data_IF_736839221149
#
_entry.id   IF_736839221149
#
_cell.length_a   1.000
_cell.length_b   1.000
_cell.length_c   1.000
_cell.angle_alpha   90.00
_cell.angle_beta   90.00
_cell.angle_gamma   90.00
#
_symmetry.space_group_name_H-M   'P 1'
#
loop_
_entity.id
_entity.type
_entity.pdbx_description
1 polymer ?
#
# COMPACT_ATOMS: atom_id res chain seq x y z
N UNK A 1 6.12 -2.33 -20.76
CA UNK A 1 7.64 -1.97 -21.34
C UNK A 1 7.34 -0.58 -21.66
N UNK A 2 8.47 0.25 -21.53
CA UNK A 2 8.66 1.80 -22.59
C UNK A 2 9.41 1.55 -23.41
N UNK A 3 9.61 2.03 -24.16
CA UNK A 3 10.82 1.83 -25.49
C UNK A 3 10.69 3.72 -25.92
N UNK A 4 12.00 4.34 -25.83
CA UNK A 4 12.01 5.44 -26.11
C UNK A 4 13.32 5.75 -27.34
N UNK A 5 13.69 6.61 -27.77
CA UNK A 5 15.00 7.01 -28.61
C UNK A 5 15.33 8.45 -28.85
N UNK A 6 16.61 8.60 -28.19
CA UNK A 6 17.17 9.75 -28.05
C UNK A 6 16.88 10.71 -29.61
N UNK A 7 16.47 10.11 -30.64
CA UNK A 7 16.39 10.52 -32.52
C UNK A 7 14.67 10.44 -32.35
N UNK A 8 14.49 11.50 -33.52
CA UNK A 8 13.50 11.37 -34.53
C UNK A 8 13.11 10.27 -34.86
N UNK A 9 12.57 9.37 -34.98
CA UNK A 9 12.32 7.99 -35.59
C UNK A 9 11.25 7.26 -35.97
N UNK A 10 11.00 6.54 -36.87
CA UNK A 10 10.17 5.14 -36.73
C UNK A 10 10.68 4.29 -35.82
N UNK A 11 9.39 3.76 -34.63
CA UNK A 11 10.21 2.65 -33.90
C UNK A 11 9.55 1.44 -34.55
N UNK A 12 9.65 0.00 -34.73
CA UNK A 12 9.43 -0.72 -34.99
C UNK A 12 10.00 -1.68 -33.81
N UNK A 13 9.12 -2.47 -33.24
CA UNK A 13 9.34 -3.23 -31.80
C UNK A 13 8.73 -4.68 -32.12
N UNK A 14 9.57 -5.72 -31.39
CA UNK A 14 9.31 -6.95 -32.09
C UNK A 14 9.75 -7.93 -30.42
N UNK A 15 9.13 -9.58 -30.71
CA UNK A 15 9.26 -10.21 -29.34
C UNK A 15 10.74 -10.47 -29.78
N UNK A 16 11.72 -10.94 -29.18
CA UNK A 16 13.41 -11.09 -29.68
C UNK A 16 12.94 -13.20 -30.12
N UNK A 17 12.10 -13.79 -28.91
CA UNK A 17 11.48 -15.00 -28.62
C UNK A 17 9.67 -15.11 -28.77
N UNK A 18 9.74 -16.49 -28.44
CA UNK A 18 8.14 -16.57 -28.14
C UNK A 18 8.10 -15.79 -27.21
N UNK A 19 7.77 -14.86 -27.13
CA UNK A 19 6.50 -14.38 -26.45
C UNK A 19 5.80 -13.11 -27.10
N UNK A 20 5.09 -12.82 -26.45
CA UNK A 20 3.87 -12.04 -26.65
C UNK A 20 3.71 -10.67 -26.55
N UNK A 21 3.88 -9.62 -27.70
CA UNK A 21 3.69 -7.86 -26.74
C UNK A 21 2.36 -7.86 -27.05
N UNK A 22 1.97 -6.63 -26.67
CA UNK A 22 0.42 -5.83 -27.37
C UNK A 22 0.82 -4.22 -27.02
N UNK A 23 -0.12 -3.34 -27.58
CA UNK A 23 0.34 -2.53 -27.12
C UNK A 23 -0.69 -1.63 -25.96
N UNK A 24 -0.11 -0.98 -24.96
CA UNK A 24 -1.24 -0.71 -23.84
C UNK A 24 -1.78 0.88 -24.20
N UNK A 25 -3.37 -0.25 -24.14
CA UNK A 25 -4.17 1.02 -24.43
C UNK A 25 -4.58 1.97 -23.19
N UNK A 26 -3.95 2.34 -22.20
CA UNK A 26 -4.48 3.73 -21.12
C UNK A 26 -5.44 4.35 -21.62
N UNK A 27 -7.02 3.92 -21.30
CA UNK A 27 -8.32 4.55 -21.57
C UNK A 27 -7.89 6.10 -20.74
N UNK A 28 -7.29 6.98 -21.42
CA UNK A 28 -7.41 8.23 -20.30
C UNK A 28 -8.15 9.38 -21.15
N UNK A 29 -9.76 8.72 -20.72
CA UNK A 29 -10.77 9.62 -21.14
C UNK A 29 -10.68 11.13 -20.74
N UNK A 30 -10.11 11.10 -18.99
CA UNK A 30 -10.15 12.14 -18.33
C UNK A 30 -9.43 13.25 -18.85
N UNK A 31 -8.18 13.38 -19.87
CA UNK A 31 -7.38 14.45 -20.31
C UNK A 31 -7.17 14.71 -21.50
N UNK A 32 -7.81 13.68 -22.25
CA UNK A 32 -7.89 14.30 -23.82
C UNK A 32 -9.07 15.21 -24.01
N UNK A 33 -8.32 16.49 -24.44
CA UNK A 33 -8.98 17.33 -25.18
C UNK A 33 -9.81 16.76 -26.51
N UNK A 34 -10.92 17.26 -27.27
CA UNK A 34 -11.53 16.61 -28.48
C UNK A 34 -10.40 16.64 -29.41
N UNK A 35 -10.04 15.35 -29.85
CA UNK A 35 -8.83 14.86 -30.79
C UNK A 35 -9.44 15.72 -32.02
N UNK A 36 -8.47 16.54 -32.71
CA UNK A 36 -8.74 17.21 -33.51
C UNK A 36 -8.80 16.13 -34.72
N UNK A 37 -10.03 16.25 -35.30
CA UNK A 37 -9.21 14.78 -37.12
C UNK A 37 -9.18 15.55 -37.91
N UNK A 38 -8.58 16.58 -38.18
CA UNK A 38 -8.23 17.01 -39.09
C UNK A 38 -6.90 16.61 -39.63
N UNK A 39 -6.21 15.65 -39.11
CA UNK A 39 -5.25 15.01 -39.44
C UNK A 39 -5.62 13.61 -39.52
N UNK A 40 -5.77 12.89 -40.44
CA UNK A 40 -6.05 11.09 -40.80
C UNK A 40 -4.18 10.56 -40.76
N UNK A 41 -3.12 11.21 -39.28
CA UNK A 41 -2.00 10.10 -39.93
C UNK A 41 -1.81 8.97 -38.64
N UNK A 42 -1.84 7.85 -39.21
CA UNK A 42 -1.16 6.53 -38.76
C UNK A 42 -0.67 6.57 -37.82
N UNK A 43 -0.61 6.89 -36.27
CA UNK A 43 0.22 7.13 -35.10
C UNK A 43 1.32 5.73 -35.02
N UNK A 44 0.47 4.55 -35.17
CA UNK A 44 0.50 3.20 -34.89
C UNK A 44 0.17 1.85 -35.67
N UNK A 45 0.62 0.89 -35.81
CA UNK A 45 0.58 -0.12 -36.96
C UNK A 45 1.09 -1.40 -35.54
N UNK A 46 -0.43 -2.30 -35.99
CA UNK A 46 0.03 -3.37 -35.31
C UNK A 46 -0.22 -4.53 -36.71
N UNK A 47 1.06 -5.92 -36.50
CA UNK A 47 0.70 -6.61 -37.36
C UNK A 47 0.88 -7.92 -36.59
N UNK A 48 -0.29 -8.58 -36.49
CA UNK A 48 -0.46 -9.78 -34.98
C UNK A 48 0.11 -11.31 -35.90
N UNK A 49 -0.12 -11.34 -36.95
CA UNK A 49 0.55 -12.74 -37.59
C UNK A 49 1.42 -12.56 -38.96
N UNK A 50 2.48 -13.41 -39.10
CA UNK A 50 2.99 -15.03 -38.55
C UNK A 50 3.35 -14.14 -36.75
N UNK A 51 3.76 -12.89 -36.40
CA UNK A 51 4.52 -12.40 -35.56
C UNK A 51 3.22 -11.31 -34.75
N UNK A 52 3.91 -11.31 -33.67
CA UNK A 52 2.98 -9.43 -33.20
C UNK A 52 4.55 -8.41 -33.90
N UNK A 53 4.10 -7.37 -34.45
CA UNK A 53 5.15 -6.83 -34.34
C UNK A 53 4.09 -5.02 -34.46
N UNK A 54 4.83 -4.29 -33.63
CA UNK A 54 4.41 -3.12 -33.03
C UNK A 54 5.21 -1.86 -33.81
N UNK A 55 4.39 -0.91 -34.71
CA UNK A 55 5.32 0.07 -35.26
C UNK A 55 4.59 1.49 -34.96
N UNK A 56 5.47 2.24 -34.44
CA UNK A 56 5.11 3.71 -33.92
C UNK A 56 5.76 4.87 -35.09
N UNK A 57 4.69 5.63 -35.53
CA UNK A 57 5.26 6.47 -36.59
C UNK A 57 5.29 8.14 -36.46
N UNK A 58 6.99 8.38 -36.64
CA UNK A 58 7.68 9.78 -36.72
C UNK A 58 7.44 10.06 -35.01
N UNK A 59 7.79 8.93 -34.38
CA UNK A 59 8.42 9.20 -32.72
C UNK A 59 9.40 10.55 -32.37
N UNK A 60 8.81 11.47 -31.44
CA UNK A 60 9.92 12.48 -31.34
C UNK A 60 10.81 12.01 -30.42
N UNK A 61 11.82 12.67 -30.41
CA UNK A 61 13.05 12.50 -29.55
C UNK A 61 12.47 12.32 -27.89
N UNK A 62 12.56 11.18 -27.37
CA UNK A 62 12.34 10.93 -25.78
C UNK A 62 11.06 10.89 -25.68
N UNK A 63 10.50 10.68 -27.06
CA UNK A 63 8.88 9.80 -26.89
C UNK A 63 8.80 8.86 -26.47
N UNK A 64 7.86 8.33 -25.32
CA UNK A 64 7.60 6.72 -24.68
C UNK A 64 6.43 6.09 -25.35
N UNK A 65 7.18 4.78 -25.86
CA UNK A 65 5.86 4.44 -26.53
C UNK A 65 6.03 3.16 -25.63
N UNK A 66 4.59 3.02 -24.99
CA UNK A 66 3.96 2.16 -23.99
C UNK A 66 3.58 0.64 -24.73
N UNK A 67 3.98 -0.49 -24.24
CA UNK A 67 3.48 -1.62 -24.57
C UNK A 67 3.76 -2.34 -23.59
N UNK A 68 2.88 -3.60 -23.33
CA UNK A 68 2.17 -4.36 -22.70
C UNK A 68 3.46 -5.99 -23.18
N UNK A 69 4.37 -6.49 -22.12
CA UNK A 69 4.77 -7.47 -22.58
C UNK A 69 3.95 -9.04 -22.07
N UNK A 70 4.15 -9.90 -22.29
CA UNK A 70 3.06 -10.99 -21.93
C UNK A 70 4.51 -12.51 -21.66
N UNK A 71 5.53 -12.05 -20.67
CA UNK A 71 6.42 -12.95 -20.77
C UNK A 71 6.31 -14.46 -20.71
N UNK A 72 4.69 -15.17 -20.03
CA UNK A 72 4.28 -16.26 -19.82
C UNK A 72 5.02 -17.04 -19.02
N UNK A 73 6.02 -17.05 -18.62
CA UNK A 73 6.50 -17.55 -17.30
C UNK A 73 6.18 -17.31 -16.23
N UNK A 74 5.86 -18.65 -15.36
CA UNK A 74 5.57 -18.32 -14.12
C UNK A 74 6.96 -18.32 -13.00
N UNK A 75 6.82 -17.47 -12.25
CA UNK A 75 8.30 -17.58 -11.30
C UNK A 75 8.05 -18.68 -9.89
N UNK A 76 8.78 -19.39 -9.76
CA UNK A 76 8.72 -20.47 -8.99
C UNK A 76 8.91 -20.42 -7.30
N UNK A 77 9.52 -19.06 -7.24
CA UNK A 77 10.10 -18.61 -5.62
C UNK A 77 9.21 -17.84 -5.08
N UNK A 78 9.84 -17.56 -3.64
CA UNK A 78 8.42 -17.03 -2.48
C UNK A 78 9.81 -16.62 -1.65
N UNK A 79 8.94 -15.57 -1.22
CA UNK A 79 9.45 -14.65 0.25
C UNK A 79 9.03 -15.43 1.33
N UNK A 80 9.84 -16.03 2.63
CA UNK A 80 9.19 -17.17 3.24
C UNK A 80 9.74 -16.25 4.69
N UNK A 81 8.63 -15.70 5.29
CA UNK A 81 8.79 -14.87 6.56
C UNK A 81 8.39 -15.93 8.13
N UNK A 82 8.84 -15.61 9.24
CA UNK A 82 8.59 -15.64 10.45
C UNK A 82 8.90 -14.85 11.03
N UNK A 83 7.74 -14.01 11.08
CA UNK A 83 8.37 -12.78 12.27
C UNK A 83 7.12 -12.77 13.35
N UNK A 84 7.84 -11.55 14.73
CA UNK A 84 7.03 -11.78 15.53
C UNK A 84 7.33 -9.87 15.88
N UNK A 85 5.67 -9.58 15.87
CA UNK A 85 5.50 -8.12 16.98
C UNK A 85 5.50 -8.10 18.55
N UNK A 86 6.62 -7.40 19.32
CA UNK A 86 6.21 -7.79 20.68
C UNK A 86 7.44 -6.20 21.01
N UNK A 87 7.13 -5.75 22.09
CA UNK A 87 8.16 -4.72 22.69
C UNK A 87 8.28 -3.83 21.46
N UNK A 88 6.78 -3.25 20.45
CA UNK A 88 7.24 -2.26 19.63
C UNK A 88 7.97 -3.14 18.31
N UNK A 89 8.33 -3.67 18.44
CA UNK A 89 9.54 -4.00 17.62
C UNK A 89 9.51 -5.34 16.77
N UNK A 90 9.41 -5.26 15.41
CA UNK A 90 9.10 -6.49 14.86
C UNK A 90 10.94 -7.26 14.81
N UNK A 91 10.20 -8.35 14.78
CA UNK A 91 12.09 -9.75 15.22
C UNK A 91 11.35 -10.90 14.37
N UNK A 92 12.37 -11.60 14.28
CA UNK A 92 12.21 -12.92 13.28
C UNK A 92 13.27 -12.98 12.38
N UNK A 93 12.90 -14.07 11.43
CA UNK A 93 13.79 -13.99 10.06
C UNK A 93 12.41 -14.28 8.34
N UNK A 94 13.55 -13.40 7.89
CA UNK A 94 12.62 -14.05 6.34
C UNK A 94 13.79 -14.31 4.87
N UNK A 95 13.43 -15.63 5.12
CA UNK A 95 14.43 -16.34 4.04
C UNK A 95 14.07 -16.08 2.34
N UNK A 96 14.80 -15.47 1.67
CA UNK A 96 14.26 -15.13 0.47
C UNK A 96 14.92 -16.24 -0.57
N UNK A 97 13.92 -16.84 -1.26
CA UNK A 97 13.98 -17.51 -2.08
C UNK A 97 13.20 -17.81 -3.59
N UNK A 98 12.75 -15.92 -4.22
CA UNK A 98 11.94 -15.85 -4.78
C UNK A 98 12.97 -16.00 -5.85
N UNK A 99 14.39 -16.10 -6.30
CA UNK A 99 14.91 -15.79 -7.69
C UNK A 99 15.36 -14.37 -7.74
N UNK A 100 15.27 -13.45 -6.99
CA UNK A 100 15.29 -11.95 -7.11
C UNK A 100 16.42 -11.80 -5.86
N UNK A 101 17.18 -10.58 -6.77
CA UNK A 101 18.26 -10.14 -5.46
C UNK A 101 17.59 -8.97 -4.83
N UNK A 102 16.54 -8.76 -3.50
CA UNK A 102 16.29 -7.03 -2.99
C UNK A 102 17.11 -6.52 -2.85
N UNK A 103 17.33 -5.35 -3.65
CA UNK A 103 18.00 -4.13 -3.14
C UNK A 103 16.86 -3.39 -1.87
N UNK A 104 15.97 -3.80 -1.91
CA UNK A 104 14.88 -2.78 -0.53
C UNK A 104 14.09 -3.78 -0.11
N UNK A 105 14.04 -3.92 1.08
CA UNK A 105 12.53 -5.00 1.42
C UNK A 105 12.06 -3.93 2.44
N UNK A 106 10.61 -4.16 2.81
CA UNK A 106 10.05 -3.13 4.08
C UNK A 106 8.73 -4.60 4.44
N UNK A 107 8.54 -4.24 5.45
CA UNK A 107 7.59 -4.94 6.52
C UNK A 107 6.51 -3.81 5.96
N UNK A 108 5.47 -4.24 5.82
CA UNK A 108 4.33 -3.42 6.15
C UNK A 108 3.08 -4.25 7.10
N UNK A 109 2.22 -2.78 7.71
CA UNK A 109 1.12 -2.96 8.51
C UNK A 109 0.24 -3.04 8.70
N UNK A 110 -1.22 -2.74 8.94
CA UNK A 110 -1.91 -1.61 8.53
C UNK A 110 -1.92 -0.18 9.02
N UNK A 111 -0.81 0.33 9.80
CA UNK A 111 -0.54 1.57 10.31
C UNK A 111 0.84 1.52 10.05
N UNK A 112 1.86 0.79 10.12
CA UNK A 112 3.28 1.04 10.65
C UNK A 112 4.00 0.09 9.54
N UNK A 113 5.03 0.55 9.40
CA UNK A 113 6.28 0.17 8.14
C UNK A 113 7.45 -0.22 8.69
N UNK A 114 8.14 -0.48 8.34
CA UNK A 114 10.07 -0.59 8.40
C UNK A 114 10.38 -1.32 7.62
N UNK A 115 11.79 -0.31 7.38
CA UNK A 115 12.73 -0.67 6.10
C UNK A 115 13.75 -1.84 6.84
N UNK A 116 14.05 -3.00 6.01
CA UNK A 116 14.51 -4.36 6.32
C UNK A 116 15.83 -4.59 5.49
N UNK A 117 16.13 -3.11 4.61
CA UNK A 117 17.15 -3.31 3.38
C UNK A 117 17.05 -4.43 2.80
N UNK A 118 18.25 -4.53 2.01
CA UNK A 118 18.38 -5.40 0.84
C UNK A 118 18.51 -7.12 1.83
N UNK A 119 18.32 -8.03 0.70
CA UNK A 119 18.23 -9.53 0.60
C UNK A 119 18.50 -10.08 -0.25
N UNK A 120 19.57 -10.80 -0.31
CA UNK A 120 20.00 -11.57 -1.70
C UNK A 120 19.16 -12.96 -1.76
N UNK A 121 19.16 -13.39 -3.01
CA UNK A 121 18.49 -14.65 -3.48
C UNK A 121 19.03 -15.49 -2.78
N UNK A 122 18.90 -16.39 -1.93
CA UNK A 122 19.09 -17.63 -1.14
C UNK A 122 19.65 -17.57 0.47
N UNK A 123 19.28 -15.79 0.59
CA UNK A 123 19.61 -15.84 2.23
C UNK A 123 18.36 -15.57 3.10
N UNK A 124 18.74 -15.81 4.54
CA UNK A 124 18.09 -15.55 5.53
C UNK A 124 18.58 -14.53 6.16
N UNK A 125 17.58 -13.22 6.41
CA UNK A 125 17.67 -12.07 6.46
C UNK A 125 17.14 -12.05 8.38
N UNK A 126 18.06 -11.75 9.20
CA UNK A 126 17.30 -11.77 10.93
C UNK A 126 16.60 -10.34 11.06
N UNK A 127 15.63 -10.70 11.68
CA UNK A 127 15.12 -8.89 11.61
C UNK A 127 14.91 -8.86 12.95
N UNK A 128 15.27 -7.10 13.36
CA UNK A 128 15.24 -6.80 14.91
C UNK A 128 14.80 -4.90 14.42
N UNK A 129 13.65 -4.61 13.80
CA UNK A 129 13.66 -3.57 13.95
C UNK A 129 12.35 -2.59 14.46
N UNK A 130 12.65 -1.78 15.09
CA UNK A 130 11.27 -0.76 15.44
C UNK A 130 10.82 0.04 14.42
N UNK A 131 9.59 -0.56 14.09
CA UNK A 131 9.04 0.15 12.88
C UNK A 131 8.30 1.36 13.02
N UNK A 132 7.99 2.04 11.81
CA UNK A 132 7.79 3.91 12.08
C UNK A 132 5.87 3.74 11.37
N UNK A 133 5.15 4.76 12.42
CA UNK A 133 4.06 4.59 12.14
C UNK A 133 3.60 5.42 10.95
N UNK A 134 2.84 5.23 10.28
CA UNK A 134 1.57 5.90 8.59
C UNK A 134 0.76 6.41 9.23
N UNK A 135 0.16 5.98 10.52
CA UNK A 135 -1.09 6.23 10.48
C UNK A 135 -2.57 5.53 9.54
N UNK A 136 -1.98 4.53 9.22
CA UNK A 136 -2.94 4.08 8.16
C UNK A 136 -3.50 4.90 6.81
N UNK A 137 -3.25 5.55 6.43
CA UNK A 137 -3.05 6.30 5.32
C UNK A 137 -2.50 6.04 4.43
N UNK A 138 -2.85 5.50 2.98
CA UNK A 138 -1.82 4.87 2.01
C UNK A 138 -0.71 5.95 1.79
N UNK A 139 -1.24 7.26 1.42
CA UNK A 139 -0.80 8.05 0.60
C UNK A 139 0.69 8.43 1.77
N UNK A 140 0.67 8.10 2.78
CA UNK A 140 1.30 8.22 4.38
C UNK A 140 2.55 7.17 3.84
N UNK A 141 1.83 6.43 4.33
CA UNK A 141 3.23 5.32 3.88
C UNK A 141 4.16 5.62 2.78
N UNK A 142 3.52 5.86 1.44
CA UNK A 142 4.39 6.25 0.26
C UNK A 142 5.44 7.68 0.38
N UNK A 143 4.56 8.43 1.01
CA UNK A 143 5.38 9.84 1.72
C UNK A 143 6.70 9.32 2.50
N UNK A 144 6.17 8.95 3.21
CA UNK A 144 7.33 8.08 4.38
C UNK A 144 8.05 7.21 4.00
N UNK A 145 8.16 6.10 3.16
CA UNK A 145 9.01 5.64 2.24
C UNK A 145 10.02 6.56 0.65
N UNK A 146 9.35 7.08 0.40
CA UNK A 146 9.82 7.49 -0.70
C UNK A 146 9.79 9.86 -0.69
N UNK A 147 9.35 9.84 -0.01
CA UNK A 147 9.26 11.80 0.81
C UNK A 147 7.78 12.29 -0.01
N UNK A 148 7.34 13.05 0.30
CA UNK A 148 6.18 13.77 -0.27
C UNK A 148 6.86 14.70 -1.46
N UNK A 149 6.55 14.54 -2.98
CA UNK A 149 7.11 15.28 -4.05
C UNK A 149 6.28 16.64 -4.09
N UNK A 150 4.93 16.77 -3.15
CA UNK A 150 4.33 18.25 -2.89
C UNK A 150 4.29 18.77 -1.87
N UNK A 151 4.70 18.03 -1.11
CA UNK A 151 5.08 18.54 0.48
C UNK A 151 6.27 18.79 1.29
N UNK A 152 6.75 19.78 2.19
CA UNK A 152 8.25 19.61 2.66
C UNK A 152 9.22 20.95 2.25
N UNK A 153 10.35 21.16 2.75
CA UNK A 153 11.29 21.59 2.48
C UNK A 153 11.73 21.75 1.27
N UNK A 154 11.21 20.62 0.23
CA UNK A 154 11.06 20.66 -1.26
C UNK A 154 9.68 20.87 -2.07
N UNK A 155 8.61 21.97 -1.23
CA UNK A 155 8.86 23.10 -1.91
C UNK A 155 10.12 24.01 -2.15
N UNK A 156 10.41 23.14 -3.10
CA UNK A 156 11.68 24.28 -3.67
C UNK A 156 10.94 25.55 -3.76
N UNK A 157 11.52 26.77 -2.51
CA UNK A 157 11.20 27.72 -2.74
C UNK A 157 11.58 28.22 -4.08
N UNK A 158 10.59 28.55 -5.28
CA UNK A 158 10.97 28.40 -6.79
C UNK A 158 12.18 28.75 -7.41
N UNK A 159 13.38 29.12 -6.67
CA UNK A 159 14.95 29.31 -6.40
C UNK A 159 15.82 28.44 -6.06
N UNK A 160 15.09 27.12 -5.63
CA UNK A 160 16.73 26.48 -4.79
C UNK A 160 16.80 24.92 -5.76
N UNK A 161 17.92 25.37 -6.56
CA UNK A 161 18.61 24.17 -7.29
C UNK A 161 19.03 22.90 -6.49
N UNK A 162 18.25 22.17 -6.78
CA UNK A 162 18.57 20.44 -6.90
C UNK A 162 20.13 20.26 -7.25
N UNK A 163 20.86 19.78 -6.21
CA UNK A 163 22.43 19.12 -6.23
C UNK A 163 21.85 18.03 -7.60
N UNK A 164 22.74 17.39 -8.44
CA UNK A 164 22.40 16.54 -8.81
C UNK A 164 22.05 15.20 -8.55
N UNK A 165 22.57 14.74 -7.05
CA UNK A 165 22.57 13.81 -6.66
C UNK A 165 21.11 13.55 -6.16
N UNK A 166 20.33 14.93 -5.38
CA UNK A 166 19.23 14.70 -5.35
C UNK A 166 18.45 14.83 -6.21
N UNK A 167 18.56 15.86 -7.04
CA UNK A 167 17.61 15.17 -8.22
C UNK A 167 17.70 13.94 -8.77
N UNK A 168 19.17 13.11 -8.80
CA UNK A 168 18.76 11.69 -8.89
C UNK A 168 17.69 10.82 -8.17
N UNK A 169 18.32 10.93 -6.91
CA UNK A 169 17.38 10.45 -5.84
C UNK A 169 15.82 10.68 -6.05
N UNK A 170 15.98 12.00 -6.03
CA UNK A 170 13.86 12.42 -6.85
C UNK A 170 13.36 11.56 -7.69
N UNK A 171 14.08 11.55 -9.05
CA UNK A 171 13.75 10.98 -10.19
C UNK A 171 13.91 9.41 -9.74
N UNK A 172 14.31 8.27 -8.47
CA UNK A 172 14.49 7.11 -8.66
C UNK A 172 13.11 7.04 -7.44
N UNK A 173 13.10 7.70 -6.77
CA UNK A 173 11.78 7.82 -5.54
C UNK A 173 10.59 7.97 -6.33
N UNK A 174 9.98 8.95 -7.24
CA UNK A 174 8.93 9.19 -8.09
C UNK A 174 8.67 8.34 -8.88
N UNK A 175 9.94 7.49 -9.75
CA UNK A 175 9.80 6.07 -10.34
C UNK A 175 8.98 4.96 -9.65
N UNK A 176 9.73 4.77 -8.28
CA UNK A 176 9.19 3.54 -7.26
C UNK A 176 7.44 3.78 -6.79
N UNK A 177 8.02 5.02 -6.54
CA UNK A 177 6.45 5.92 -5.95
C UNK A 177 5.32 5.81 -6.80
N UNK A 178 5.59 5.63 -8.04
CA UNK A 178 4.56 5.68 -9.33
C UNK A 178 3.93 4.22 -9.36
N UNK A 179 4.95 3.02 -9.19
CA UNK A 179 4.67 2.05 -9.33
C UNK A 179 4.08 1.12 -7.80
N UNK A 180 4.19 1.91 -6.89
CA UNK A 180 3.71 1.88 -5.52
C UNK A 180 2.37 2.24 -5.04
N UNK A 181 2.35 3.33 -5.77
CA UNK A 181 0.82 3.57 -5.93
C UNK A 181 -0.10 3.43 -6.74
N UNK A 182 0.27 2.59 -7.88
CA UNK A 182 -0.14 2.06 -8.73
C UNK A 182 -0.69 -0.15 -8.20
N UNK A 183 0.50 -0.10 -7.49
CA UNK A 183 0.16 -1.52 -6.76
C UNK A 183 -0.63 -1.55 -5.34
N UNK A 184 -0.55 -0.49 -4.53
CA UNK A 184 -1.73 -0.10 -3.55
C UNK A 184 -3.29 0.45 -3.56
N UNK A 185 -2.76 1.32 -4.69
CA UNK A 185 -4.37 1.36 -4.90
C UNK A 185 -5.22 0.58 -6.00
N UNK A 186 -4.64 -0.13 -6.66
CA UNK A 186 -5.55 -0.82 -7.76
C UNK A 186 -5.75 -2.11 -7.36
N UNK A 187 -4.53 -2.98 -6.51
CA UNK A 187 -4.42 -4.72 -6.04
C UNK A 187 -4.74 -4.51 -4.42
N UNK A 188 -5.34 -5.96 -4.16
CA UNK A 188 -5.60 -6.56 -2.94
C UNK A 188 -5.20 -6.37 -1.15
N UNK A 189 -4.30 -4.86 -1.37
CA UNK A 189 -4.22 -4.74 0.12
C UNK A 189 -5.76 -4.63 0.63
N UNK A 190 -5.79 -5.80 1.45
CA UNK A 190 -7.11 -5.87 2.58
C UNK A 190 -5.96 -5.73 3.21
N UNK A 191 -6.71 -4.20 4.21
CA UNK A 191 -5.86 -3.42 4.97
C UNK A 191 -5.32 -4.11 6.52
N UNK A 192 -5.37 -5.64 6.99
CA UNK A 192 -5.47 -5.80 8.19
C UNK A 192 -4.34 -6.97 8.07
N UNK A 193 -3.84 -6.70 7.12
CA UNK A 193 -2.70 -8.45 6.74
C UNK A 193 -1.34 -7.59 6.97
N UNK A 194 -0.43 -8.34 7.35
CA UNK A 194 1.33 -7.99 7.25
C UNK A 194 1.39 -8.49 5.65
N UNK A 195 2.12 -7.23 5.08
CA UNK A 195 3.31 -7.39 4.15
C UNK A 195 4.62 -7.36 3.61
N UNK A 196 5.25 -7.59 2.95
CA UNK A 196 6.60 -7.68 2.47
C UNK A 196 5.97 -7.20 1.33
N UNK A 197 6.91 -5.41 0.64
CA UNK A 197 7.42 -5.09 -0.43
C UNK A 197 8.79 -5.17 -0.70
N UNK A 198 8.90 -5.21 -1.70
CA UNK A 198 10.36 -5.39 -2.44
C UNK A 198 10.99 -4.14 -3.85
N UNK A 199 11.92 -3.93 -3.49
CA UNK A 199 12.33 -3.51 -5.15
C UNK A 199 13.49 -4.89 -5.46
N UNK A 200 13.67 -5.04 -6.86
CA UNK A 200 15.16 -5.93 -7.02
C UNK A 200 15.42 -5.27 -8.75
N UNK A 201 16.44 -5.30 -8.81
CA UNK A 201 17.40 -4.59 -10.26
C UNK A 201 17.58 -6.37 -10.94
N UNK A 202 17.16 -7.22 -10.31
CA UNK A 202 17.54 -8.56 -11.04
C UNK A 202 16.69 -8.51 -12.46
N UNK A 203 17.26 -8.79 -13.55
CA UNK A 203 16.06 -8.30 -15.21
C UNK A 203 15.31 -10.11 -14.99
N UNK A 204 13.73 -9.20 -15.63
CA UNK A 204 13.07 -9.95 -15.55
C UNK A 204 12.17 -10.43 -17.24
N UNK A 205 12.81 -9.07 -18.00
CA UNK A 205 11.73 -8.96 -19.12
C UNK A 205 12.72 -10.04 -20.49
N UNK A 206 11.89 -10.82 -21.05
CA UNK A 206 12.48 -11.14 -22.31
C UNK A 206 13.17 -9.97 -22.88
N UNK A 207 13.93 -10.36 -24.02
CA UNK A 207 14.35 -8.93 -24.92
C UNK A 207 13.51 -8.56 -25.72
N UNK A 208 13.05 -7.30 -26.26
CA UNK A 208 12.75 -6.35 -27.31
C UNK A 208 13.47 -6.33 -28.32
N UNK A 209 13.39 -6.28 -29.62
CA UNK A 209 14.13 -5.67 -30.24
C UNK A 209 13.20 -4.58 -30.78
N UNK A 210 14.39 -3.55 -31.17
CA UNK A 210 13.84 -2.15 -31.09
C UNK A 210 14.39 -1.75 -32.75
N UNK A 211 13.76 -1.85 -33.90
CA UNK A 211 14.18 -1.60 -35.06
C UNK A 211 15.79 -2.65 -35.41
N UNK A 212 15.02 -3.69 -35.55
CA UNK A 212 15.63 -4.98 -35.54
C UNK A 212 17.10 -5.26 -34.50
N UNK A 213 17.09 -4.72 -33.34
CA UNK A 213 18.54 -4.66 -32.73
C UNK A 213 17.98 -4.87 -31.45
N UNK A 214 19.08 -5.29 -30.51
CA UNK A 214 19.04 -5.51 -29.36
C UNK A 214 18.97 -4.05 -28.48
N UNK A 215 18.18 -3.84 -27.55
CA UNK A 215 18.85 -2.42 -26.85
C UNK A 215 19.09 -3.04 -25.35
N UNK A 216 19.20 -1.50 -24.64
CA UNK A 216 19.55 -1.49 -23.19
C UNK A 216 18.38 -1.79 -22.57
N UNK A 217 18.68 -2.30 -21.69
CA UNK A 217 17.31 -2.64 -20.53
C UNK A 217 17.43 -2.15 -19.36
N UNK A 218 16.75 -0.74 -18.87
CA UNK A 218 16.23 -0.69 -17.48
C UNK A 218 15.29 -0.97 -17.00
N UNK A 219 15.41 -2.47 -15.77
CA UNK A 219 14.52 -2.90 -15.28
C UNK A 219 14.18 -2.94 -14.02
N UNK A 220 13.21 -2.49 -13.43
CA UNK A 220 12.77 -2.78 -12.05
C UNK A 220 12.11 -4.04 -11.57
N UNK A 221 11.95 -4.88 -10.91
CA UNK A 221 10.83 -5.28 -10.54
C UNK A 221 10.59 -4.72 -8.93
N UNK A 222 8.57 -4.68 -8.74
CA UNK A 222 7.93 -4.49 -8.09
C UNK A 222 7.53 -5.93 -7.38
N UNK A 223 7.80 -6.52 -6.30
CA UNK A 223 8.05 -7.48 -5.26
C UNK A 223 6.56 -7.54 -3.87
N UNK A 224 5.86 -8.11 -4.14
CA UNK A 224 4.93 -8.09 -3.11
C UNK A 224 4.57 -9.40 -2.32
N UNK A 225 4.48 -9.77 -0.97
CA UNK A 225 4.20 -10.64 -0.90
C UNK A 225 3.40 -10.74 0.81
N UNK A 226 2.56 -11.78 1.17
CA UNK A 226 2.23 -11.94 2.40
C UNK A 226 2.87 -12.17 3.45
N UNK A 227 3.34 -11.46 4.35
CA UNK A 227 3.96 -11.27 6.13
C UNK A 227 3.61 -12.55 6.64
N UNK A 228 4.06 -13.56 7.06
CA UNK A 228 3.57 -13.95 8.31
C UNK A 228 4.15 -13.56 9.70
N UNK A 229 3.29 -12.90 10.22
CA UNK A 229 3.66 -12.16 11.64
C UNK A 229 2.72 -12.88 13.08
N UNK A 230 3.27 -12.92 13.66
CA UNK A 230 2.88 -13.37 14.97
C UNK A 230 2.86 -12.09 15.82
N UNK A 231 1.95 -12.78 17.09
CA UNK A 231 1.71 -11.44 18.25
C UNK A 231 2.18 -11.59 19.25
N UNK A 232 2.90 -12.99 19.81
CA UNK A 232 3.24 -13.87 20.75
C UNK A 232 4.60 -14.21 21.05
N UNK A 233 4.93 -12.93 22.40
CA UNK A 233 6.12 -13.71 22.67
C UNK A 233 5.79 -14.00 24.48
N UNK A 234 5.92 -15.43 24.11
CA UNK A 234 5.83 -16.20 25.22
C UNK A 234 4.00 -16.66 25.36
N UNK A 235 4.15 -16.16 27.00
CA UNK A 235 2.87 -15.72 27.41
C UNK A 235 1.75 -14.52 27.09
N UNK A 236 2.77 -13.60 26.72
CA UNK A 236 2.38 -12.18 26.29
C UNK A 236 1.55 -12.55 24.69
N UNK A 237 0.77 -11.41 24.85
CA UNK A 237 0.17 -11.24 23.41
C UNK A 237 -0.13 -9.64 22.73
N UNK A 238 0.15 -9.29 21.85
CA UNK A 238 0.12 -7.69 21.60
C UNK A 238 -0.13 -7.50 20.03
N UNK A 239 -1.35 -6.92 19.98
CA UNK A 239 -1.73 -6.72 18.66
C UNK A 239 -1.74 -4.93 18.46
N UNK A 240 -0.50 -4.24 17.42
CA UNK A 240 -0.59 -3.30 17.46
C UNK A 240 -1.66 -2.66 16.77
N UNK A 241 -1.97 -1.10 17.35
CA UNK A 241 -3.14 -0.24 16.54
C UNK A 241 -3.60 -0.64 15.40
N UNK A 242 -4.68 -0.66 14.81
CA UNK A 242 -5.33 -1.03 13.62
C UNK A 242 -5.74 -2.84 13.09
N UNK A 243 -4.74 -3.42 13.56
CA UNK A 243 -4.56 -4.66 12.86
C UNK A 243 -5.84 -5.81 13.41
N UNK A 244 -6.62 -4.92 14.46
CA UNK A 244 -7.65 -6.09 14.14
C UNK A 244 -8.77 -5.10 13.60
N UNK A 245 -9.66 -6.27 12.88
CA UNK A 245 -10.41 -5.83 11.77
C UNK A 245 -11.94 -6.19 12.52
N UNK A 246 -12.29 -4.46 12.34
CA UNK A 246 -13.83 -4.68 13.10
C UNK A 246 -14.96 -5.30 12.18
N UNK A 247 -16.09 -5.11 13.13
CA UNK A 247 -17.28 -5.58 11.96
C UNK A 247 -17.96 -4.36 11.77
N UNK A 248 -18.53 -3.47 11.25
CA UNK A 248 -18.94 -2.07 10.89
C UNK A 248 -20.82 -2.52 10.84
N UNK A 249 -21.27 -2.10 11.57
CA UNK A 249 -22.56 -2.03 11.87
C UNK A 249 -23.30 -0.46 11.45
N UNK A 250 -23.86 -0.45 10.17
CA UNK A 250 -24.88 0.79 9.92
C UNK A 250 -26.31 1.21 10.19
N UNK A 251 -26.67 1.82 11.11
CA UNK A 251 -27.92 1.58 11.31
C UNK A 251 -28.97 2.66 10.82
N UNK A 252 -28.38 3.43 10.16
CA UNK A 252 -28.90 4.95 9.11
C UNK A 252 -28.62 5.16 7.43
N UNK A 253 -29.17 5.32 6.60
CA UNK A 253 -29.14 5.31 5.41
C UNK A 253 -28.73 6.36 4.76
N UNK A 254 -28.34 7.32 5.19
CA UNK A 254 -27.82 8.42 5.44
C UNK A 254 -26.15 9.14 5.43
N UNK A 255 -25.73 7.75 6.21
CA UNK A 255 -24.13 8.01 6.63
C UNK A 255 -23.72 6.60 5.54
N UNK A 256 -22.02 7.54 5.03
CA UNK A 256 -21.41 6.84 4.26
C UNK A 256 -20.01 5.98 4.79
N UNK A 257 -19.28 4.48 4.82
CA UNK A 257 -17.91 4.30 4.84
C UNK A 257 -17.50 4.35 3.64
N UNK A 258 -16.23 5.21 3.59
CA UNK A 258 -15.30 4.71 2.49
C UNK A 258 -13.96 4.02 3.34
N UNK A 259 -13.94 2.61 2.51
CA UNK A 259 -13.10 1.87 2.75
C UNK A 259 -12.19 2.29 2.20
N UNK A 260 -11.64 3.45 1.30
CA UNK A 260 -10.07 3.19 0.85
C UNK A 260 -9.76 4.13 2.08
N UNK A 261 -10.18 5.05 2.01
CA UNK A 261 -9.93 6.10 3.35
C UNK A 261 -9.66 5.85 4.72
N UNK A 262 -10.48 5.25 4.82
CA UNK A 262 -10.93 4.37 6.16
C UNK A 262 -11.63 5.23 7.30
N UNK A 263 -12.71 6.11 5.94
CA UNK A 263 -12.98 7.21 7.15
C UNK A 263 -15.03 7.03 6.82
N UNK A 264 -15.77 7.47 7.87
CA UNK A 264 -17.10 7.33 7.83
C UNK A 264 -17.29 9.05 7.63
N UNK A 265 -18.57 9.43 6.70
CA UNK A 265 -18.83 10.85 6.12
C UNK A 265 -20.20 10.83 6.32
N UNK A 266 -20.81 11.94 6.33
CA UNK A 266 -22.31 12.34 6.65
C UNK A 266 -22.81 12.18 7.88
N UNK A 267 -23.96 12.03 7.55
CA UNK A 267 -24.93 12.07 8.67
C UNK A 267 -25.70 10.47 9.12
N UNK A 268 -25.31 10.14 10.49
CA UNK A 268 -25.22 8.63 10.57
C UNK A 268 -24.85 8.27 12.12
N UNK A 269 -25.10 7.32 12.21
CA UNK A 269 -24.97 6.00 13.40
C UNK A 269 -24.37 4.62 12.56
N UNK A 270 -22.78 5.13 13.38
CA UNK A 270 -22.12 3.89 13.18
C UNK A 270 -21.78 3.06 14.17
N UNK A 271 -21.74 1.89 14.31
CA UNK A 271 -21.12 0.87 15.61
C UNK A 271 -19.74 -0.10 14.95
N UNK A 272 -19.18 0.09 15.70
CA UNK A 272 -17.81 -0.84 15.26
C UNK A 272 -17.39 -1.23 16.25
N UNK A 273 -17.77 -2.65 15.81
CA UNK A 273 -17.86 -4.17 17.01
C UNK A 273 -16.15 -4.41 16.92
N UNK A 274 -15.66 -4.76 18.13
CA UNK A 274 -14.46 -5.49 17.93
C UNK A 274 -14.11 -6.67 18.75
N UNK A 275 -14.18 -8.14 18.06
CA UNK A 275 -14.05 -9.09 18.93
C UNK A 275 -12.59 -9.51 19.21
N UNK A 276 -12.43 -9.52 20.50
CA UNK A 276 -11.19 -9.62 20.36
C UNK A 276 -10.97 -11.45 21.11
N UNK A 277 -9.76 -11.98 20.28
CA UNK A 277 -9.05 -13.11 20.88
C UNK A 277 -9.30 -13.82 22.13
N UNK A 278 -9.51 -14.74 22.55
CA UNK A 278 -9.76 -15.48 23.88
C UNK A 278 -8.70 -15.31 24.54
N UNK A 279 -7.85 -14.33 25.34
CA UNK A 279 -6.95 -13.88 26.15
C UNK A 279 -7.13 -13.45 27.48
N UNK A 280 -6.53 -13.26 28.42
CA UNK A 280 -6.34 -12.53 29.62
C UNK A 280 -6.03 -11.23 29.13
N UNK A 281 -7.16 -10.17 29.18
CA UNK A 281 -6.88 -8.70 28.78
C UNK A 281 -6.34 -7.73 29.68
N UNK A 282 -4.66 -7.50 29.45
CA UNK A 282 -4.39 -6.63 29.75
C UNK A 282 -5.07 -4.51 29.95
N UNK A 283 -4.71 -4.46 28.76
CA UNK A 283 -5.20 -3.11 28.37
C UNK A 283 -5.37 -3.19 26.78
N UNK A 284 -6.52 -2.13 26.70
CA UNK A 284 -7.11 -1.99 24.99
C UNK A 284 -6.53 -0.30 24.97
N UNK A 285 -6.55 0.46 23.79
CA UNK A 285 -6.10 1.61 23.19
C UNK A 285 -6.99 1.87 22.07
N UNK A 286 -7.67 2.36 22.16
CA UNK A 286 -8.57 3.11 21.45
C UNK A 286 -7.93 4.51 20.95
N UNK A 287 -7.67 4.90 19.30
CA UNK A 287 -7.30 5.77 18.73
C UNK A 287 -8.08 6.25 17.37
N UNK A 288 -8.42 7.46 17.32
CA UNK A 288 -8.49 7.75 15.48
C UNK A 288 -9.09 8.98 15.60
N UNK A 289 -9.35 9.89 14.41
CA UNK A 289 -9.58 11.46 14.38
C UNK A 289 -10.57 11.33 13.93
N UNK A 290 -11.20 12.71 14.14
CA UNK A 290 -12.84 13.09 14.02
C UNK A 290 -12.79 14.69 13.77
N UNK A 291 -13.15 15.01 12.45
CA UNK A 291 -13.22 16.57 12.13
C UNK A 291 -13.91 17.47 13.17
N UNK A 292 -15.11 17.87 13.20
CA UNK A 292 -16.01 18.58 13.61
C UNK A 292 -16.27 18.14 15.27
N UNK A 293 -15.36 17.95 16.32
CA UNK A 293 -16.11 17.49 17.55
C UNK A 293 -17.63 18.14 18.00
N UNK A 294 -17.98 19.08 17.51
CA UNK A 294 -19.26 19.37 18.18
C UNK A 294 -20.39 18.78 17.01
N UNK A 295 -20.20 18.08 15.78
CA UNK A 295 -21.25 17.58 15.50
C UNK A 295 -20.57 15.69 15.35
N UNK A 296 -20.10 15.51 16.06
CA UNK A 296 -19.29 14.22 16.61
C UNK A 296 -19.87 13.85 18.11
N UNK A 297 -20.64 12.67 17.99
CA UNK A 297 -20.75 12.29 19.69
C UNK A 297 -20.08 10.82 19.83
N UNK A 298 -19.56 10.09 20.42
CA UNK A 298 -18.93 9.53 20.68
C UNK A 298 -19.46 8.23 21.89
N UNK A 299 -19.40 6.77 21.79
CA UNK A 299 -19.51 6.19 22.97
C UNK A 299 -19.01 4.97 23.12
N UNK A 300 -19.38 4.51 24.05
CA UNK A 300 -18.78 2.99 24.77
C UNK A 300 -20.02 2.61 25.28
N UNK A 301 -19.91 0.90 24.87
CA UNK A 301 -20.90 0.13 25.38
C UNK A 301 -20.54 -0.10 27.17
N UNK A 302 -21.31 0.02 28.07
CA UNK A 302 -21.18 -0.15 29.17
C UNK A 302 -21.95 -1.58 29.78
N UNK A 303 -21.12 -2.42 30.30
CA UNK A 303 -21.47 -3.68 30.99
C UNK A 303 -22.38 -3.88 31.57
N UNK A 304 -22.11 -3.12 32.19
CA UNK A 304 -22.87 -3.13 33.46
C UNK A 304 -24.57 -2.12 33.72
N UNK A 305 -24.39 -1.12 32.94
CA UNK A 305 -25.09 0.14 32.70
C UNK A 305 -26.55 -1.01 31.53
N UNK A 306 -26.22 -1.38 30.86
CA UNK A 306 -26.56 -2.11 29.47
C UNK A 306 -26.56 -1.09 28.67
N UNK A 307 -26.07 -0.09 28.27
CA UNK A 307 -26.06 1.42 28.08
C UNK A 307 -24.88 2.16 27.39
N UNK A 308 -25.55 2.70 26.53
CA UNK A 308 -24.59 3.75 25.78
C UNK A 308 -23.62 4.90 26.38
N UNK A 309 -22.18 4.49 27.18
CA UNK A 309 -22.11 5.91 27.45
C UNK A 309 -21.17 7.28 26.79
N UNK A 310 -21.20 8.14 26.85
CA UNK A 310 -20.98 8.97 25.64
C UNK A 310 -19.85 9.73 26.77
N UNK A 311 -18.72 9.85 25.63
CA UNK A 311 -17.58 10.51 26.10
C UNK A 311 -16.59 11.14 25.19
N UNK A 312 -15.36 11.21 25.52
CA UNK A 312 -14.43 11.64 24.43
C UNK A 312 -13.22 10.48 24.55
N UNK A 313 -13.73 9.84 23.15
CA UNK A 313 -12.87 8.57 23.23
C UNK A 313 -11.81 8.27 21.73
N UNK A 314 -11.45 9.39 21.64
CA UNK A 314 -10.29 9.74 20.61
C UNK A 314 -9.47 9.06 20.43
N UNK A 315 -8.72 9.51 21.69
CA UNK A 315 -7.53 8.51 22.48
C UNK A 315 -7.66 8.12 23.82
N UNK A 316 -8.35 7.10 24.36
CA UNK A 316 -8.57 6.17 25.33
C UNK A 316 -8.18 5.30 25.84
N UNK A 317 -7.84 4.94 26.80
CA UNK A 317 -7.19 3.38 27.69
C UNK A 317 -7.91 2.87 28.10
N UNK A 318 -8.09 1.84 28.05
CA UNK A 318 -9.29 0.52 28.87
C UNK A 318 -8.33 0.10 29.75
N UNK A 319 -7.85 -0.11 31.00
CA UNK A 319 -7.35 -0.91 31.75
C UNK A 319 -8.07 -1.37 33.13
N UNK A 320 -7.61 -2.45 33.80
CA UNK A 320 -7.61 -2.82 35.22
C UNK A 320 -9.41 -3.03 35.14
N UNK A 321 -10.26 -2.46 36.09
CA UNK A 321 -12.14 -2.25 36.05
C UNK A 321 -12.35 -2.30 34.71
N UNK A 322 -12.32 -1.40 33.79
CA UNK A 322 -12.38 -0.71 32.91
C UNK A 322 -12.50 -1.91 31.59
N UNK A 323 -11.46 -2.34 31.54
CA UNK A 323 -12.16 -3.82 30.82
C UNK A 323 -13.33 -4.84 31.52
N UNK A 324 -13.52 -4.85 32.52
CA UNK A 324 -15.23 -5.27 32.34
C UNK A 324 -16.17 -4.35 32.12
N UNK A 325 -15.78 -3.40 33.00
CA UNK A 325 -17.14 -2.15 32.18
C UNK A 325 -16.98 -2.18 30.52
N UNK A 326 -16.61 -2.14 29.42
CA UNK A 326 -16.59 -1.88 28.33
C UNK A 326 -15.98 -2.83 27.59
N UNK A 327 -15.70 -4.48 27.71
CA UNK A 327 -15.14 -5.99 27.15
C UNK A 327 -16.30 -6.53 28.01
N UNK A 328 -16.92 -7.19 26.85
CA UNK A 328 -17.88 -8.16 27.06
C UNK A 328 -17.71 -9.59 27.74
N UNK A 329 -18.41 -10.58 28.13
CA UNK A 329 -17.65 -11.63 28.61
C UNK A 329 -16.99 -12.43 26.97
N UNK A 330 -17.50 -12.30 25.97
CA UNK A 330 -17.29 -12.55 24.66
C UNK A 330 -15.65 -12.14 23.67
N UNK A 331 -15.04 -11.16 24.66
CA UNK A 331 -14.20 -10.40 24.19
C UNK A 331 -14.79 -9.07 23.19
N UNK A 332 -15.69 -8.59 23.51
CA UNK A 332 -16.05 -7.90 22.52
C UNK A 332 -16.26 -6.42 22.84
N UNK A 333 -15.62 -5.60 22.21
CA UNK A 333 -15.74 -3.92 22.60
C UNK A 333 -16.52 -3.45 21.51
N UNK A 334 -17.60 -2.41 21.85
CA UNK A 334 -18.57 -1.95 20.82
C UNK A 334 -17.77 -0.25 21.01
N UNK A 335 -17.67 0.15 20.17
CA UNK A 335 -17.56 1.71 20.05
C UNK A 335 -19.27 2.23 19.17
N UNK A 336 -19.49 2.94 19.25
CA UNK A 336 -20.90 3.79 18.77
C UNK A 336 -20.63 5.37 18.07
N UNK A 337 -20.65 5.92 17.23
CA UNK A 337 -20.45 7.07 16.41
C UNK A 337 -21.46 7.65 16.39
N UNK A 338 -21.99 8.53 16.11
CA UNK A 338 -22.35 9.29 15.82
C UNK A 338 -22.57 10.55 15.31
N UNK A 339 -23.21 11.23 13.95
CA UNK A 339 -22.46 12.41 13.39
C UNK A 339 -23.35 13.37 12.67
N UNK A 340 -23.47 14.67 12.58
CA UNK A 340 -24.41 15.32 11.52
C UNK A 340 -23.45 16.19 10.97
N UNK A 341 -23.24 15.25 9.74
CA UNK A 341 -22.70 15.80 8.42
C UNK A 341 -21.17 16.25 8.38
N UNK A 342 -20.28 15.55 8.98
CA UNK A 342 -18.87 15.56 8.93
C UNK A 342 -18.50 14.13 8.78
N UNK A 343 -16.96 14.35 8.72
CA UNK A 343 -16.18 12.86 8.85
C UNK A 343 -15.33 12.00 10.00
N UNK A 344 -14.98 10.82 10.28
CA UNK A 344 -14.49 10.39 11.64
C UNK A 344 -13.61 9.00 10.92
N UNK A 345 -12.74 9.31 11.58
CA UNK A 345 -11.75 7.99 10.91
C UNK A 345 -12.66 6.79 11.83
N UNK A 346 -12.39 5.78 10.66
CA UNK A 346 -12.52 4.27 11.17
C UNK A 346 -12.19 4.36 12.94
N UNK A 347 -12.54 3.80 14.43
CA UNK A 347 -11.86 3.95 15.46
C UNK A 347 -10.58 2.85 15.12
N UNK A 348 -9.40 2.82 16.02
CA UNK A 348 -8.71 1.48 15.65
C UNK A 348 -8.50 1.08 17.08
N UNK A 349 -7.88 0.10 17.83
CA UNK A 349 -7.33 -0.49 18.48
C UNK A 349 -6.05 -1.17 18.33
N UNK A 350 -5.54 -1.03 19.69
CA UNK A 350 -4.38 -1.98 19.75
C UNK A 350 -4.89 -2.47 21.29
N UNK A 351 -4.30 -3.58 21.44
CA UNK A 351 -4.62 -4.82 22.49
C UNK A 351 -3.52 -5.77 22.74
N UNK A 352 -3.34 -5.54 24.10
CA UNK A 352 -2.18 -6.31 24.96
C UNK A 352 -2.89 -7.30 26.13
N UNK A 353 -2.96 -8.61 25.76
CA UNK A 353 -3.17 -9.61 27.07
C UNK A 353 -1.71 -10.63 27.30
N UNK A 354 -2.38 -11.56 27.85
CA UNK A 354 -1.51 -12.51 28.11
C UNK A 354 -2.69 -14.01 27.50
N UNK A 355 -2.07 -14.98 27.35
CA UNK A 355 -2.75 -16.40 27.32
C UNK A 355 -3.51 -16.66 28.50
N UNK A 356 -4.49 -17.30 28.34
CA UNK A 356 -4.96 -18.12 29.78
C UNK A 356 -4.45 -19.26 30.35
#
# INVERSE_FOLDING_TARGET
AGVFTPNKDNIRIEAARDFKIKPLRMNNNYYRGSIDSTSKRTDSKITLSPKTVLEFYNRGVWSMNTLVVEAGEEFSGKLESNLNYAKDSFTGTIFNNSGFDLDECYIITPNQYADIGPIKNGETKHVNVKPSSYFGQRYELINAIYKDPYSGPNRIKRNTRLTPEQMAEFRRNLQKRQVLEYGLMNEAYQSYEAQLIAWSSTPVAKDLLVNGRETRKYEKAFITSKANLSFRDGNSVEYPLGFLRPTIVNNMNAGNYDDYGKMFYGKGSFEVHYTIEDMKLENIKIQYTVGDTQRVRQYLWDNEKKDWVEGDYRSYYIHDELIKKYVDNSNMLKIKIEMDDDKVQLPQIAVKGSVK
#
